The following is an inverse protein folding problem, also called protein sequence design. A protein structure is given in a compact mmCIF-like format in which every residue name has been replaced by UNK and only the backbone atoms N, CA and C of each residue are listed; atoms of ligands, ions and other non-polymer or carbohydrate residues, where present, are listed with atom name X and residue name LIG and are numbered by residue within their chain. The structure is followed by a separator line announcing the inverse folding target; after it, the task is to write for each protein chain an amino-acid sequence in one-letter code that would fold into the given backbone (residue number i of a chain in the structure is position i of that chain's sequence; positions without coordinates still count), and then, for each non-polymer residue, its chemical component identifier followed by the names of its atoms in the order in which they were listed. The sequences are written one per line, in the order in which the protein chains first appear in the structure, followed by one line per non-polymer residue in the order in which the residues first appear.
data_IF_880331692345
#
_entry.id   IF_880331692345
#
_cell.length_a   1.000
_cell.length_b   1.000
_cell.length_c   1.000
_cell.angle_alpha   90.00
_cell.angle_beta   90.00
_cell.angle_gamma   90.00
#
_symmetry.space_group_name_H-M   'P 1'
#
loop_
_entity.id
_entity.type
_entity.pdbx_description
1 polymer ?
#
# COMPACT_ATOMS: atom_id res chain seq x y z
N UNK A 1 2.00 1.80 -5.17
CA UNK A 1 0.48 1.52 -4.53
C UNK A 1 0.67 0.37 -3.88
N UNK A 2 0.07 0.53 -2.41
CA UNK A 2 0.16 -1.08 -1.50
C UNK A 2 -1.60 -0.59 -1.03
N UNK A 3 -1.95 -1.53 -1.60
CA UNK A 3 -3.49 -1.37 -0.67
C UNK A 3 -3.38 -1.51 0.93
N UNK A 4 -3.81 -1.37 1.60
CA UNK A 4 -3.36 -1.64 3.07
C UNK A 4 -5.14 -1.47 3.76
N UNK A 5 -4.96 -3.05 4.85
CA UNK A 5 -6.65 -2.89 5.16
C UNK A 5 -6.16 -2.74 7.04
N UNK A 6 -6.69 -2.05 7.07
CA UNK A 6 -6.57 -1.44 9.01
C UNK A 6 -7.72 -1.71 9.80
N UNK A 7 -8.49 -2.22 10.65
CA UNK A 7 -9.31 -2.31 11.69
C UNK A 7 -9.74 -0.92 12.48
N UNK A 8 -10.55 -0.42 12.01
CA UNK A 8 -11.00 0.61 12.92
C UNK A 8 -12.18 0.82 13.43
N UNK A 9 -12.20 0.89 15.09
CA UNK A 9 -13.26 0.25 15.81
C UNK A 9 -14.09 -0.83 14.96
N UNK A 10 -13.57 -2.03 14.80
CA UNK A 10 -14.11 -3.24 14.53
C UNK A 10 -14.65 -3.63 13.36
N UNK A 11 -14.34 -2.36 12.44
CA UNK A 11 -14.67 -2.54 11.00
C UNK A 11 -13.54 -2.59 10.14
N UNK A 12 -13.02 -3.43 9.26
CA UNK A 12 -11.84 -3.29 8.23
C UNK A 12 -11.95 -2.39 7.20
N UNK A 13 -11.16 -1.57 6.94
CA UNK A 13 -11.32 -0.29 6.12
C UNK A 13 -10.34 -0.74 5.22
N UNK A 14 -9.97 -0.36 4.04
CA UNK A 14 -9.20 -0.29 2.92
C UNK A 14 -8.90 1.16 2.65
N UNK A 15 -7.59 1.06 2.25
CA UNK A 15 -6.76 2.81 2.34
C UNK A 15 -5.46 2.31 1.15
N UNK A 16 -5.30 3.01 0.78
CA UNK A 16 -4.15 3.08 0.08
C UNK A 16 -3.77 4.47 -0.15
N UNK A 17 -1.95 4.80 -0.51
CA UNK A 17 -1.59 5.99 -0.81
C UNK A 17 -0.58 6.13 -1.83
N UNK A 18 -0.53 6.79 -2.81
CA UNK A 18 0.07 7.00 -3.84
C UNK A 18 0.84 8.25 -4.25
N UNK A 19 2.12 8.70 -4.53
CA UNK A 19 2.57 9.61 -5.21
C UNK A 19 2.29 10.18 -6.74
N UNK A 20 2.17 11.44 -7.20
CA UNK A 20 2.51 11.77 -8.19
C UNK A 20 3.65 12.06 -8.62
N UNK A 21 3.51 12.36 -10.25
CA UNK A 21 4.72 12.46 -11.00
C UNK A 21 5.57 13.45 -9.72
N UNK A 22 7.39 13.49 -10.15
CA UNK A 22 7.98 14.45 -9.48
C UNK A 22 8.06 14.69 -7.91
N UNK A 23 7.40 13.76 -7.30
CA UNK A 23 7.17 13.88 -5.67
C UNK A 23 6.02 15.24 -5.34
N UNK A 24 5.93 15.83 -6.77
CA UNK A 24 4.68 16.86 -6.28
C UNK A 24 3.21 16.82 -5.43
N UNK A 25 3.04 15.50 -5.32
CA UNK A 25 1.91 15.60 -4.47
C UNK A 25 1.82 13.87 -4.04
N UNK A 26 1.00 13.91 -3.07
CA UNK A 26 0.58 12.50 -2.29
C UNK A 26 -0.66 12.19 -1.86
N UNK A 27 -1.20 11.86 -2.02
CA UNK A 27 -2.79 11.23 -2.30
C UNK A 27 -2.82 9.98 -1.62
N UNK A 28 -3.97 10.06 -0.66
CA UNK A 28 -4.40 8.79 -0.09
C UNK A 28 -6.09 8.88 -0.23
N UNK A 29 -6.10 7.46 -0.96
CA UNK A 29 -7.70 6.99 -1.26
C UNK A 29 -8.23 6.03 0.39
N UNK A 30 -9.46 6.34 0.46
CA UNK A 30 -9.57 5.67 1.99
C UNK A 30 -11.50 5.39 1.52
N UNK A 31 -11.71 3.96 1.95
CA UNK A 31 -13.19 3.23 1.74
C UNK A 31 -13.61 3.09 2.97
N UNK A 32 -14.71 3.69 3.79
CA UNK A 32 -15.45 3.53 4.26
C UNK A 32 -16.67 2.19 4.16
N UNK A 33 -16.30 1.10 4.62
CA UNK A 33 -16.74 -0.24 3.84
C UNK A 33 -18.49 -0.48 4.10
N UNK A 34 -18.97 0.05 5.30
CA UNK A 34 -20.31 -0.01 5.90
C UNK A 34 -21.19 0.86 4.91
N UNK A 35 -21.10 2.29 4.55
CA UNK A 35 -21.11 3.07 4.06
C UNK A 35 -21.35 3.11 2.35
N UNK A 36 -20.06 2.25 2.12
CA UNK A 36 -19.68 2.69 0.76
C UNK A 36 -19.38 3.82 0.20
N UNK A 37 -18.89 4.74 0.93
CA UNK A 37 -18.40 5.73 1.10
C UNK A 37 -16.65 6.03 1.03
N UNK A 38 -16.37 6.51 -0.11
CA UNK A 38 -15.16 6.90 -0.45
C UNK A 38 -14.61 8.25 -0.14
N UNK A 39 -13.28 8.40 0.08
CA UNK A 39 -12.84 9.88 0.86
C UNK A 39 -11.40 9.87 -0.17
N UNK A 40 -11.01 11.17 0.08
CA UNK A 40 -9.41 11.35 -0.21
C UNK A 40 -8.96 12.66 -0.21
N UNK A 41 -7.52 12.52 0.11
CA UNK A 41 -7.08 13.87 0.42
C UNK A 41 -5.74 13.81 -0.96
N UNK A 42 -5.70 15.06 -1.36
CA UNK A 42 -3.78 14.93 -2.22
C UNK A 42 -3.47 15.98 -1.08
N UNK A 43 -2.03 16.18 -1.41
CA UNK A 43 -1.23 17.07 -0.52
C UNK A 43 -0.24 17.36 -1.48
N UNK A 44 -0.03 18.57 -1.79
CA UNK A 44 1.24 19.55 -2.27
C UNK A 44 2.30 19.33 -1.33
N UNK A 45 3.51 19.28 -2.33
CA UNK A 45 4.76 19.36 -1.33
C UNK A 45 5.28 19.93 -0.19
N UNK A 46 4.62 21.46 -0.57
CA UNK A 46 4.71 22.16 0.85
C UNK A 46 3.87 22.10 1.90
N UNK A 47 2.70 21.27 1.31
CA UNK A 47 1.47 21.02 2.60
C UNK A 47 2.33 19.97 3.01
N UNK A 48 2.48 18.92 2.48
CA UNK A 48 3.32 17.64 3.25
C UNK A 48 4.53 18.13 4.12
N UNK A 49 5.27 18.95 3.40
CA UNK A 49 6.24 19.26 4.48
C UNK A 49 6.25 20.25 5.55
N UNK A 50 4.78 21.07 5.77
CA UNK A 50 4.33 21.61 7.06
C UNK A 50 3.55 21.02 7.70
N UNK A 51 3.05 20.07 7.30
CA UNK A 51 2.22 18.64 8.29
C UNK A 51 3.67 18.08 8.90
N UNK A 52 4.50 17.35 8.61
CA UNK A 52 5.02 16.62 8.82
C UNK A 52 6.01 17.68 9.83
N UNK A 53 6.38 18.66 9.64
CA UNK A 53 6.85 19.43 10.47
C UNK A 53 6.19 19.74 11.89
N UNK A 54 4.84 20.11 11.86
CA UNK A 54 3.91 20.07 12.66
C UNK A 54 3.97 19.54 13.19
N UNK A 55 3.21 17.64 13.27
CA UNK A 55 2.79 16.48 13.75
C UNK A 55 4.15 15.69 14.39
N UNK A 56 5.41 16.28 13.82
CA UNK A 56 6.71 16.05 14.55
C UNK A 56 8.02 16.55 15.13
N UNK A 57 6.77 17.93 15.50
CA UNK A 57 7.85 18.99 15.76
C UNK A 57 8.95 18.70 16.87
N UNK A 58 9.10 17.32 17.48
CA UNK A 58 10.59 17.31 18.06
C UNK A 58 10.99 15.92 17.50
N UNK A 59 11.12 15.80 16.11
CA UNK A 59 11.94 14.82 15.65
C UNK A 59 12.08 14.95 14.00
N UNK A 60 13.58 15.43 13.27
CA UNK A 60 13.36 15.29 12.33
C UNK A 60 13.30 14.42 11.31
N UNK A 61 12.52 13.41 10.76
CA UNK A 61 12.27 12.67 9.69
C UNK A 61 12.76 13.21 8.21
N UNK A 62 13.79 12.49 7.78
CA UNK A 62 13.74 12.62 6.00
C UNK A 62 12.38 12.34 5.32
N UNK A 63 12.37 13.54 4.60
CA UNK A 63 11.36 13.56 3.36
C UNK A 63 10.82 12.32 2.76
N UNK A 64 11.97 11.74 2.14
CA UNK A 64 11.59 10.60 1.14
C UNK A 64 11.55 9.39 2.16
N UNK A 65 12.09 9.35 2.85
CA UNK A 65 11.81 8.06 3.71
C UNK A 65 10.48 8.15 4.28
N UNK A 66 10.01 9.18 4.76
CA UNK A 66 8.68 9.38 4.97
C UNK A 66 7.53 9.23 4.18
N UNK A 67 7.50 9.16 2.60
CA UNK A 67 6.67 9.49 2.16
C UNK A 67 6.49 7.89 1.47
N UNK A 68 7.96 7.10 1.07
CA UNK A 68 7.86 5.56 1.22
C UNK A 68 7.31 4.88 2.16
N UNK A 69 7.37 5.46 3.27
CA UNK A 69 6.49 4.63 4.63
C UNK A 69 5.30 4.76 4.27
N UNK A 70 4.69 5.92 4.39
CA UNK A 70 3.17 6.32 3.69
C UNK A 70 2.77 5.33 2.80
N UNK A 71 3.44 5.54 1.19
CA UNK A 71 3.00 4.44 0.43
C UNK A 71 3.12 2.68 0.53
N UNK A 72 4.33 2.59 1.26
CA UNK A 72 4.81 0.84 1.64
C UNK A 72 4.68 0.45 2.82
N UNK A 73 4.52 1.01 3.91
CA UNK A 73 4.04 0.05 5.43
C UNK A 73 2.69 -0.41 5.76
N UNK A 74 2.64 -1.09 6.41
CA UNK A 74 1.45 -0.76 7.24
C UNK A 74 1.55 -0.14 8.54
N UNK A 75 0.27 0.75 8.69
CA UNK A 75 0.32 1.37 10.10
C UNK A 75 0.56 0.85 11.73
N UNK A 76 1.20 1.25 12.26
CA UNK A 76 1.21 0.46 13.71
C UNK A 76 0.10 0.52 14.34
N UNK A 77 -0.43 1.83 14.27
CA UNK A 77 -1.54 2.53 15.14
C UNK A 77 -2.66 3.31 14.27
N UNK A 78 -3.57 3.19 13.78
CA UNK A 78 -5.13 3.74 13.27
C UNK A 78 -5.95 4.34 14.69
N UNK A 79 -6.46 5.80 14.22
CA UNK A 79 -7.43 6.02 14.56
C UNK A 79 -8.50 6.77 13.75
N UNK A 80 -9.64 6.93 13.52
CA UNK A 80 -10.67 7.17 12.98
C UNK A 80 -11.08 8.86 13.75
N UNK A 81 -11.22 9.69 13.58
CA UNK A 81 -12.14 11.33 14.26
C UNK A 81 -13.23 11.66 13.36
N UNK A 82 -13.79 10.72 13.51
CA UNK A 82 -15.01 11.53 12.36
C UNK A 82 -16.00 12.59 12.99
N UNK A 83 -15.79 13.51 12.48
CA UNK A 83 -17.14 14.67 13.38
C UNK A 83 -17.41 15.54 12.47
N UNK A 84 -18.62 15.33 11.52
CA UNK A 84 -19.25 15.90 10.52
C UNK A 84 -18.95 17.56 10.48
N UNK A 85 -18.65 18.20 9.47
CA UNK A 85 -17.89 17.89 8.22
C UNK A 85 -16.49 17.49 8.37
N UNK A 86 -15.74 16.92 9.53
CA UNK A 86 -14.03 16.95 10.08
C UNK A 86 -14.13 15.27 9.57
N UNK A 87 -13.63 15.07 9.00
CA UNK A 87 -13.21 13.16 8.71
C UNK A 87 -11.46 13.28 9.15
N UNK A 88 -11.39 12.94 9.94
CA UNK A 88 -9.70 12.64 10.04
C UNK A 88 -9.00 11.47 10.36
N UNK A 89 -8.26 11.05 9.53
CA UNK A 89 -7.39 9.45 9.71
C UNK A 89 -6.23 9.90 10.46
N UNK A 90 -5.84 9.38 11.72
CA UNK A 90 -4.32 9.66 12.53
C UNK A 90 -3.70 8.50 12.26
N UNK A 91 -2.54 8.27 11.76
CA UNK A 91 -1.92 6.78 11.84
C UNK A 91 -0.61 7.02 12.40
N UNK A 92 0.00 5.79 12.78
CA UNK A 92 1.22 6.39 13.24
C UNK A 92 2.18 4.83 12.71
N UNK A 93 3.40 5.08 12.07
CA UNK A 93 4.14 4.79 11.18
C UNK A 93 5.72 4.02 11.93
N UNK A 94 6.15 2.71 12.40
CA UNK A 94 7.28 2.78 11.89
C UNK A 94 8.34 3.40 11.51
N UNK A 95 9.32 4.09 11.77
CA UNK A 95 10.41 4.49 11.09
C UNK A 95 12.18 3.57 11.30
N UNK A 96 12.46 3.70 9.95
CA UNK A 96 13.65 2.60 10.44
C UNK A 96 14.79 3.26 11.35
N UNK A 97 15.49 2.61 12.26
CA UNK A 97 16.88 3.41 12.52
C UNK A 97 16.20 4.80 13.72
N UNK A 98 15.06 4.72 14.59
CA UNK A 98 14.24 5.59 15.20
C UNK A 98 13.57 4.82 16.28
N UNK A 99 13.61 5.64 17.15
CA UNK A 99 12.80 4.28 18.24
C UNK A 99 11.08 5.33 18.63
N UNK A 100 11.20 6.55 17.84
CA UNK A 100 9.87 7.09 17.24
C UNK A 100 9.10 7.32 16.49
N UNK A 101 8.00 6.49 16.79
CA UNK A 101 7.15 6.08 15.60
C UNK A 101 6.66 7.56 15.25
N UNK A 102 6.56 7.78 13.25
CA UNK A 102 6.14 8.86 12.72
C UNK A 102 4.73 9.16 12.83
N UNK A 103 4.48 10.45 13.26
CA UNK A 103 2.63 10.88 13.28
C UNK A 103 2.25 11.10 12.14
N UNK A 104 1.24 10.69 11.36
CA UNK A 104 0.73 11.17 10.29
C UNK A 104 -0.92 11.82 10.71
N UNK A 105 -1.09 12.54 9.74
CA UNK A 105 -2.86 12.89 9.81
C UNK A 105 -3.43 13.25 8.52
N UNK A 106 -4.27 12.65 7.82
CA UNK A 106 -5.19 12.89 6.49
C UNK A 106 -6.41 13.68 7.09
N UNK A 107 -6.66 14.51 6.23
CA UNK A 107 -8.05 15.62 6.34
C UNK A 107 -8.64 14.78 5.09
N UNK A 108 -9.52 13.71 4.97
CA UNK A 108 -10.17 13.42 4.15
C UNK A 108 -11.63 13.90 4.12
N UNK A 109 -11.72 14.04 2.38
CA UNK A 109 -12.89 14.46 1.62
C UNK A 109 -13.59 13.66 1.41
N UNK A 110 -14.97 14.04 1.21
CA UNK A 110 -15.49 12.72 0.25
C UNK A 110 -15.46 12.78 -1.19
N UNK A 111 -15.27 11.72 -1.83
CA UNK A 111 -14.88 11.68 -3.19
C UNK A 111 -15.88 10.53 -4.20
N UNK A 112 -15.95 10.60 -5.26
CA UNK A 112 -16.86 10.51 -6.47
C UNK A 112 -16.35 8.90 -6.17
N UNK A 113 -17.53 7.81 -6.25
CA UNK A 113 -17.04 6.25 -6.39
C UNK A 113 -16.43 5.75 -7.62
N UNK A 114 -16.81 6.00 -8.55
CA UNK A 114 -16.38 5.54 -9.70
C UNK A 114 -15.23 6.54 -9.73
N UNK A 115 -14.54 7.28 -9.50
CA UNK A 115 -13.36 8.26 -9.33
C UNK A 115 -12.19 7.51 -8.96
N UNK A 116 -12.95 7.09 -7.56
CA UNK A 116 -12.23 5.97 -6.68
C UNK A 116 -11.54 4.32 -7.11
N UNK A 117 -12.61 4.05 -7.79
CA UNK A 117 -13.00 2.77 -8.30
C UNK A 117 -11.79 3.01 -9.36
N UNK A 118 -11.71 3.84 -10.13
CA UNK A 118 -10.87 3.86 -10.79
C UNK A 118 -9.23 4.10 -10.77
N UNK A 119 -8.97 4.73 -9.37
CA UNK A 119 -8.05 4.96 -9.26
C UNK A 119 -7.69 3.96 -8.83
N UNK A 120 -8.04 3.15 -7.48
CA UNK A 120 -7.37 2.15 -6.70
C UNK A 120 -7.32 0.72 -7.41
N UNK A 121 -8.44 0.64 -8.05
CA UNK A 121 -8.61 -0.66 -8.70
C UNK A 121 -7.86 -1.33 -10.08
N UNK A 122 -7.78 0.01 -10.93
CA UNK A 122 -7.38 -0.56 -12.48
C UNK A 122 -6.26 -1.00 -12.90
N UNK A 123 -5.39 -0.62 -12.00
CA UNK A 123 -3.92 -0.65 -11.68
C UNK A 123 -3.72 -2.44 -11.08
N UNK A 124 -4.72 -2.23 -9.59
CA UNK A 124 -4.58 -3.80 -9.40
C UNK A 124 -4.88 -4.64 -9.91
N UNK A 125 -5.95 -4.57 -10.71
CA UNK A 125 -7.12 -5.48 -11.76
C UNK A 125 -5.86 -5.98 -13.07
N UNK A 126 -5.40 -4.92 -13.22
CA UNK A 126 -4.03 -5.20 -14.79
C UNK A 126 -2.95 -5.73 -13.93
N UNK A 127 -2.41 -5.37 -12.82
CA UNK A 127 -1.52 -6.43 -12.19
C UNK A 127 -1.81 -7.93 -11.98
N UNK A 128 -3.04 -7.98 -11.34
CA UNK A 128 -3.51 -9.44 -11.34
C UNK A 128 -3.88 -10.01 -12.71
N UNK A 129 -4.66 -9.47 -13.59
CA UNK A 129 -4.19 -10.10 -15.12
C UNK A 129 -3.37 -10.79 -14.92
N UNK A 130 -1.79 -9.99 -15.41
CA UNK A 130 -0.40 -10.50 -15.89
C UNK A 130 -0.19 -11.51 -15.11
N UNK A 131 -0.51 -11.14 -13.61
CA UNK A 131 -0.32 -12.51 -12.93
C UNK A 131 -0.72 -13.48 -13.10
N UNK A 132 -2.09 -13.54 -13.14
CA UNK A 132 -2.92 -14.66 -13.87
C UNK A 132 -2.15 -15.93 -14.82
N UNK A 133 -1.68 -14.37 -16.17
CA UNK A 133 -0.89 -14.86 -17.10
C UNK A 133 -0.01 -15.69 -17.37
N UNK A 134 1.20 -15.41 -15.55
CA UNK A 134 2.39 -16.01 -15.65
C UNK A 134 2.00 -17.25 -15.35
N UNK A 135 0.53 -17.61 -14.41
CA UNK A 135 1.01 -18.85 -13.85
C UNK A 135 0.84 -19.93 -14.96
N UNK A 136 -0.13 -19.89 -15.74
CA UNK A 136 0.20 -21.04 -17.00
C UNK A 136 1.69 -21.32 -17.39
N UNK A 137 2.31 -20.07 -17.73
CA UNK A 137 4.00 -20.66 -18.20
C UNK A 137 5.07 -20.58 -17.24
N UNK A 138 4.76 -20.55 -15.95
CA UNK A 138 5.58 -21.13 -14.79
C UNK A 138 5.33 -22.63 -14.92
N UNK A 139 3.99 -22.92 -14.90
CA UNK A 139 3.36 -24.41 -14.76
C UNK A 139 3.95 -25.45 -16.18
N UNK A 140 4.03 -24.75 -17.29
CA UNK A 140 4.40 -25.09 -18.27
C UNK A 140 6.27 -26.07 -18.33
N UNK A 141 6.94 -24.28 -17.50
CA UNK A 141 8.09 -24.83 -17.32
C UNK A 141 8.62 -25.69 -16.18
N UNK A 142 7.64 -25.66 -15.02
CA UNK A 142 8.16 -26.74 -14.31
C UNK A 142 7.82 -28.40 -14.57
N UNK A 143 6.69 -28.45 -15.47
CA UNK A 143 6.11 -29.48 -16.33
C UNK A 143 7.57 -30.61 -17.06
N UNK A 144 8.27 -29.07 -18.14
CA UNK A 144 9.08 -29.79 -18.80
C UNK A 144 10.78 -29.85 -17.78
N UNK A 145 10.57 -29.10 -16.86
CA UNK A 145 11.55 -29.48 -15.74
C UNK A 145 11.72 -30.76 -15.47
N UNK A 146 10.51 -31.44 -15.02
CA UNK A 146 9.83 -32.59 -14.16
C UNK A 146 10.69 -33.63 -15.41
N UNK A 147 9.79 -33.14 -16.80
CA UNK A 147 10.15 -34.04 -17.97
C UNK A 147 11.93 -34.36 -18.07
N UNK A 148 12.62 -33.15 -17.76
CA UNK A 148 14.42 -33.15 -17.90
C UNK A 148 14.38 -34.61 -17.02
N UNK A 149 14.07 -34.20 -16.14
CA UNK A 149 14.46 -35.20 -14.53
C UNK A 149 14.48 -36.30 -14.84
N UNK A 150 13.54 -36.83 -15.24
CA UNK A 150 12.77 -37.82 -15.32
C UNK A 150 13.60 -38.63 -16.55
N UNK A 151 14.17 -38.02 -17.61
CA UNK A 151 14.85 -38.50 -18.56
C UNK A 151 16.22 -38.66 -18.19
N UNK A 152 17.03 -38.47 -16.83
CA UNK A 152 18.65 -37.96 -16.56
C UNK A 152 18.00 -39.35 -15.49
N UNK A 153 16.87 -39.32 -14.78
CA UNK A 153 16.82 -40.63 -13.86
C UNK A 153 16.54 -42.09 -14.76
N UNK A 154 16.21 -42.24 -16.32
CA UNK A 154 15.65 -43.25 -16.92
C UNK A 154 17.51 -43.70 -17.72
N UNK A 155 18.01 -42.59 -17.95
CA UNK A 155 19.34 -42.55 -18.47
C UNK A 155 20.49 -42.83 -17.10
N UNK A 156 20.11 -43.08 -15.89
CA UNK A 156 20.74 -43.81 -15.06
C UNK A 156 21.79 -43.07 -14.26
N UNK A 157 21.15 -41.47 -14.79
CA UNK A 157 21.89 -40.69 -13.61
C UNK A 157 21.81 -40.36 -12.06
N UNK A 158 23.15 -40.15 -11.82
CA UNK A 158 22.98 -40.36 -9.76
C UNK A 158 23.07 -38.85 -9.87
N UNK A 159 21.82 -38.63 -8.57
CA UNK A 159 22.19 -37.39 -7.73
C UNK A 159 23.72 -37.51 -6.69
N UNK A 160 24.33 -36.46 -6.82
CA UNK A 160 25.55 -35.86 -5.99
C UNK A 160 25.49 -35.73 -4.51
N UNK A 161 23.97 -34.98 -4.37
CA UNK A 161 22.95 -34.54 -3.04
C UNK A 161 21.61 -35.22 -2.87
N UNK A 162 22.12 -35.98 -2.06
CA UNK A 162 20.22 -37.31 -2.42
C UNK A 162 20.29 -36.99 -0.78
#
# INVERSE_FOLDING_TARGET
MLLKLVNINGLQHLFACTEGQDDETLTILFLHPREKLSYSETLMKHDYQQRLKTLNARVKFPEELVRLVLVNEDPLHVEQHFQHPLNILKLKYAMANTEVSLKWEWHLRPMDAAQFYSQMFLNTMSTASGLRDQIPLLLDIIQAKDKELNQYRTEGCQLRRG
#
